data_IF_178252650257
#
_entry.id   IF_178252650257
#
_cell.length_a   1.000
_cell.length_b   1.000
_cell.length_c   1.000
_cell.angle_alpha   90.00
_cell.angle_beta   90.00
_cell.angle_gamma   90.00
#
_symmetry.space_group_name_H-M   'P 1'
#
loop_
_entity.id
_entity.type
_entity.pdbx_description
1 polymer ?
#
# COMPACT_ATOMS: atom_id res chain seq x y z
N UNK A 1 -10.87 8.52 30.43
CA UNK A 1 -11.24 7.51 29.49
C UNK A 1 -9.64 6.55 28.97
N UNK A 2 -9.16 6.28 29.45
CA UNK A 2 -7.72 5.44 29.62
C UNK A 2 -7.52 4.16 28.53
N UNK A 3 -9.11 3.58 28.34
CA UNK A 3 -9.08 2.59 27.67
C UNK A 3 -9.52 2.06 26.13
N UNK A 4 -9.59 3.62 25.56
CA UNK A 4 -9.62 3.86 24.13
C UNK A 4 -8.74 3.95 23.11
N UNK A 5 -8.24 2.76 22.34
CA UNK A 5 -7.27 2.96 21.58
C UNK A 5 -7.63 3.24 20.35
N UNK A 6 -7.13 4.07 19.33
CA UNK A 6 -7.39 4.13 17.68
C UNK A 6 -6.41 3.09 16.96
N UNK A 7 -7.34 2.44 15.72
CA UNK A 7 -6.31 1.86 15.11
C UNK A 7 -5.57 2.58 13.94
N UNK A 8 -4.18 2.61 13.38
CA UNK A 8 -3.82 3.66 12.68
C UNK A 8 -4.65 3.41 11.48
N UNK A 9 -5.12 2.48 10.70
CA UNK A 9 -6.03 2.39 9.52
C UNK A 9 -6.94 1.27 9.84
N UNK A 10 -7.91 1.65 8.78
CA UNK A 10 -9.76 0.84 8.97
C UNK A 10 -9.67 0.57 7.30
N UNK A 11 -9.74 -1.28 7.25
CA UNK A 11 -10.46 -1.23 6.45
C UNK A 11 -11.80 -1.33 6.45
N UNK A 12 -12.77 -1.03 5.23
CA UNK A 12 -14.69 -0.83 5.30
C UNK A 12 -15.23 -2.81 5.10
N UNK A 13 -15.20 -2.58 6.41
CA UNK A 13 -16.00 -4.56 6.22
C UNK A 13 -17.60 -4.47 6.91
N UNK A 14 -18.76 -5.04 6.48
CA UNK A 14 -19.56 -5.05 6.57
C UNK A 14 -20.11 -6.71 7.59
N UNK A 15 -20.80 -6.97 8.58
CA UNK A 15 -21.83 -8.00 8.30
C UNK A 15 -22.12 -8.71 7.50
N UNK A 16 -22.68 -8.05 6.69
CA UNK A 16 -23.36 -8.36 5.57
C UNK A 16 -22.47 -9.36 4.17
N UNK A 17 -21.01 -8.56 4.03
CA UNK A 17 -20.05 -9.36 3.31
C UNK A 17 -19.48 -10.29 4.06
N UNK A 18 -19.39 -10.57 5.68
CA UNK A 18 -19.10 -11.82 5.76
C UNK A 18 -19.68 -12.97 5.07
N UNK A 19 -21.59 -12.75 5.31
CA UNK A 19 -22.28 -13.29 4.91
C UNK A 19 -22.23 -13.93 3.88
N UNK A 20 -21.62 -12.97 2.89
CA UNK A 20 -21.50 -12.87 1.47
C UNK A 20 -20.49 -14.06 1.47
N UNK A 21 -19.06 -13.88 1.99
CA UNK A 21 -17.84 -14.49 1.78
C UNK A 21 -18.32 -16.00 2.32
N UNK A 22 -18.86 -16.13 3.34
CA UNK A 22 -19.24 -17.16 3.71
C UNK A 22 -20.13 -18.20 2.98
N UNK A 23 -21.24 -17.44 1.92
CA UNK A 23 -22.54 -18.07 0.86
C UNK A 23 -21.53 -18.20 -0.12
N UNK A 24 -20.40 -17.56 -0.67
CA UNK A 24 -20.08 -17.75 -1.56
C UNK A 24 -19.18 -19.24 -1.34
N UNK A 25 -18.35 -19.65 0.02
CA UNK A 25 -17.33 -20.94 0.09
C UNK A 25 -18.12 -21.86 0.10
N UNK A 26 -19.35 -21.72 -0.14
CA UNK A 26 -20.39 -23.18 0.37
C UNK A 26 -21.13 -23.86 -0.85
N UNK A 27 -21.25 -22.57 -2.12
CA UNK A 27 -21.34 -22.78 -3.31
C UNK A 27 -20.35 -23.34 -4.65
N UNK A 28 -20.88 -24.22 -5.25
CA UNK A 28 -19.94 -24.90 -6.22
C UNK A 28 -18.97 -24.04 -6.86
N UNK A 29 -20.36 -23.04 -7.56
CA UNK A 29 -19.77 -21.83 -8.51
C UNK A 29 -19.52 -20.58 -7.80
N UNK A 30 -19.24 -21.14 -6.43
CA UNK A 30 -19.36 -19.47 -6.00
C UNK A 30 -18.05 -18.93 -6.13
N UNK A 31 -16.67 -19.48 -6.55
CA UNK A 31 -15.60 -19.51 -7.06
C UNK A 31 -15.67 -18.64 -7.75
N UNK A 32 -16.03 -19.17 -8.93
CA UNK A 32 -16.35 -18.23 -10.85
C UNK A 32 -17.01 -17.31 -10.45
N UNK A 33 -18.18 -16.94 -9.76
CA UNK A 33 -18.95 -15.80 -9.75
C UNK A 33 -18.31 -14.51 -8.97
N UNK A 34 -17.52 -14.84 -7.67
CA UNK A 34 -17.05 -13.86 -7.43
C UNK A 34 -15.72 -13.49 -7.75
N UNK A 35 -15.09 -14.33 -8.57
CA UNK A 35 -13.61 -13.97 -9.07
C UNK A 35 -14.24 -12.90 -10.45
N UNK A 36 -15.03 -13.49 -11.38
CA UNK A 36 -15.60 -13.29 -11.96
C UNK A 36 -16.24 -11.58 -11.95
N UNK A 37 -17.11 -11.16 -10.76
CA UNK A 37 -17.08 -9.92 -10.26
C UNK A 37 -16.41 -8.86 -9.90
N UNK A 38 -15.17 -9.56 -9.29
CA UNK A 38 -13.84 -8.82 -9.21
C UNK A 38 -13.29 -8.17 -10.28
N UNK A 39 -13.09 -8.93 -10.88
CA UNK A 39 -12.39 -8.70 -12.52
C UNK A 39 -13.36 -7.91 -12.95
N UNK A 40 -14.72 -8.09 -13.57
CA UNK A 40 -15.30 -6.55 -14.01
C UNK A 40 -15.23 -5.38 -12.86
N UNK A 41 -15.23 -5.33 -11.83
CA UNK A 41 -15.45 -4.30 -10.92
C UNK A 41 -13.88 -3.10 -11.17
N UNK A 42 -13.20 -4.39 -11.08
CA UNK A 42 -11.72 -3.88 -11.30
C UNK A 42 -10.94 -3.09 -12.64
N UNK A 43 -11.75 -3.68 -13.74
CA UNK A 43 -11.50 -3.50 -15.06
C UNK A 43 -12.20 -1.98 -15.54
N UNK A 44 -13.40 -2.32 -14.65
CA UNK A 44 -14.46 -0.89 -14.67
C UNK A 44 -13.54 0.43 -14.12
N UNK A 45 -12.94 0.15 -13.11
CA UNK A 45 -12.70 1.10 -12.44
C UNK A 45 -11.38 1.81 -12.47
N UNK A 46 -10.60 0.78 -13.04
CA UNK A 46 -9.16 1.04 -13.35
C UNK A 46 -8.86 1.21 -15.10
N UNK A 47 -9.98 0.77 -15.79
CA UNK A 47 -9.75 0.70 -17.30
C UNK A 47 -8.71 -0.07 -17.85
N UNK A 48 -8.32 -1.47 -17.06
CA UNK A 48 -7.29 -2.43 -16.99
C UNK A 48 -8.04 -3.14 -18.33
N UNK A 49 -6.83 -3.49 -19.39
CA UNK A 49 -7.36 -4.47 -20.48
C UNK A 49 -7.26 -5.86 -19.85
N UNK A 50 -6.35 -6.30 -18.95
CA UNK A 50 -6.50 -7.37 -18.45
C UNK A 50 -6.26 -7.50 -16.71
N UNK A 51 -6.39 -8.21 -16.25
CA UNK A 51 -6.59 -8.69 -14.90
C UNK A 51 -6.72 -10.08 -14.44
N UNK A 52 -4.94 -10.27 -13.32
CA UNK A 52 -5.17 -11.06 -12.95
C UNK A 52 -4.90 -11.00 -10.91
N UNK A 53 -6.13 -12.01 -10.57
CA UNK A 53 -6.11 -11.70 -9.30
C UNK A 53 -5.53 -13.32 -8.65
N UNK A 54 -4.96 -12.69 -7.17
CA UNK A 54 -3.87 -13.01 -6.44
C UNK A 54 -4.54 -13.42 -4.83
N UNK A 55 -3.32 -14.04 -4.21
CA UNK A 55 -3.98 -14.36 -2.90
C UNK A 55 -3.30 -12.58 -1.61
N UNK A 56 -2.86 -12.12 -2.55
CA UNK A 56 -1.85 -10.89 -1.72
C UNK A 56 -1.81 -10.08 -2.78
N UNK A 57 -1.30 -8.47 -2.61
CA UNK A 57 -0.77 -7.54 -3.26
C UNK A 57 0.29 -7.78 -3.28
N UNK A 58 1.20 -8.70 -2.79
CA UNK A 58 2.85 -8.98 -2.58
C UNK A 58 3.00 -9.99 -3.54
N UNK A 59 1.96 -10.89 -3.87
CA UNK A 59 2.07 -12.34 -4.68
C UNK A 59 1.77 -11.46 -5.64
N UNK A 60 1.07 -10.38 -6.37
CA UNK A 60 0.37 -9.73 -7.31
C UNK A 60 2.11 -8.89 -7.92
N UNK A 61 2.88 -8.16 -6.96
CA UNK A 61 4.00 -7.62 -7.46
C UNK A 61 5.07 -8.63 -7.50
N UNK A 62 5.46 -9.78 -6.95
CA UNK A 62 6.05 -10.95 -7.65
C UNK A 62 5.72 -11.34 -8.71
N UNK A 63 4.43 -11.69 -9.24
CA UNK A 63 4.12 -11.75 -10.42
C UNK A 63 4.29 -10.99 -11.52
N UNK A 64 4.22 -9.83 -11.10
CA UNK A 64 4.99 -9.11 -12.21
C UNK A 64 6.15 -8.94 -12.36
N UNK A 65 6.99 -8.91 -11.33
CA UNK A 65 8.40 -9.12 -11.28
C UNK A 65 9.11 -10.31 -12.20
N UNK A 66 8.52 -11.76 -11.47
CA UNK A 66 8.68 -12.72 -12.45
C UNK A 66 8.63 -12.61 -14.34
N UNK A 67 7.29 -12.08 -14.56
CA UNK A 67 6.89 -11.75 -15.66
C UNK A 67 8.22 -10.90 -16.64
N UNK A 68 8.43 -9.80 -15.80
CA UNK A 68 9.54 -9.15 -16.75
C UNK A 68 11.01 -9.50 -16.72
N UNK A 69 10.74 -10.28 -16.06
CA UNK A 69 12.44 -11.26 -15.90
C UNK A 69 12.41 -12.25 -16.95
N UNK A 70 10.82 -12.96 -17.35
CA UNK A 70 10.83 -14.27 -18.45
C UNK A 70 10.41 -13.13 -19.54
N UNK A 71 10.49 -11.83 -19.79
CA UNK A 71 10.58 -10.88 -20.74
C UNK A 71 11.80 -10.86 -21.29
N UNK A 72 12.80 -10.45 -20.04
CA UNK A 72 13.90 -9.79 -20.43
C UNK A 72 14.91 -10.14 -19.48
N UNK A 73 15.89 -11.57 -19.91
CA UNK A 73 16.78 -12.48 -18.89
C UNK A 73 17.62 -11.42 -18.29
N UNK A 74 18.15 -11.04 -17.15
CA UNK A 74 19.56 -10.93 -16.71
C UNK A 74 18.72 -9.53 -16.01
N UNK A 75 17.74 -8.54 -16.50
CA UNK A 75 17.76 -7.56 -16.32
C UNK A 75 16.97 -7.28 -14.80
N UNK A 76 17.73 -5.56 -14.16
CA UNK A 76 17.12 -5.60 -12.87
C UNK A 76 15.93 -4.92 -12.73
N UNK A 77 15.79 -4.83 -11.29
CA UNK A 77 14.14 -3.68 -11.48
C UNK A 77 14.88 -1.95 -10.29
N UNK A 78 14.32 -1.26 -11.10
CA UNK A 78 14.74 -0.02 -9.83
C UNK A 78 13.39 -0.53 -9.50
N UNK A 79 13.61 -0.34 -8.10
CA UNK A 79 12.73 -0.19 -6.78
C UNK A 79 12.78 0.91 -6.03
N UNK A 80 12.00 1.76 -5.16
CA UNK A 80 12.31 2.82 -4.08
C UNK A 80 13.25 2.63 -3.19
N UNK A 81 14.44 3.23 -2.33
CA UNK A 81 15.08 2.93 -1.22
C UNK A 81 13.61 3.07 0.00
N UNK A 82 12.71 3.94 0.18
CA UNK A 82 11.65 3.99 1.35
C UNK A 82 10.55 3.58 0.72
N UNK A 83 10.22 2.22 0.79
CA UNK A 83 9.12 1.51 0.80
C UNK A 83 8.50 0.41 1.75
N UNK A 84 7.06 -0.26 1.83
CA UNK A 84 6.85 -1.34 2.24
C UNK A 84 7.59 -2.66 1.83
N UNK A 85 8.32 -2.96 3.21
CA UNK A 85 9.12 -3.98 2.94
C UNK A 85 8.45 -5.18 1.84
N UNK A 86 6.65 -5.32 2.06
CA UNK A 86 6.36 -6.42 0.95
C UNK A 86 7.27 -5.82 -0.31
N UNK A 87 7.69 -4.85 -0.97
CA UNK A 87 8.87 -4.39 -1.93
C UNK A 87 9.74 -5.39 -1.66
N UNK A 88 10.39 -5.71 -1.18
CA UNK A 88 11.84 -6.38 -0.60
C UNK A 88 11.69 -8.04 -0.58
N UNK A 89 10.17 -8.15 -0.29
CA UNK A 89 9.75 -9.71 -0.56
C UNK A 89 9.65 -10.24 -1.74
N UNK A 90 8.89 -9.00 -2.40
CA UNK A 90 8.57 -9.75 -3.85
C UNK A 90 9.30 -9.88 -4.52
N UNK A 91 10.57 -8.80 -4.37
CA UNK A 91 12.35 -8.97 -5.15
C UNK A 91 12.98 -10.25 -4.82
N UNK A 92 12.24 -10.41 -4.10
CA UNK A 92 13.19 -11.83 -3.04
C UNK A 92 12.59 -12.54 -4.09
N UNK A 93 11.06 -12.87 -3.43
CA UNK A 93 10.83 -14.12 -4.66
C UNK A 93 10.53 -13.96 -5.69
N UNK A 94 10.63 -13.04 -6.73
CA UNK A 94 10.74 -13.17 -7.98
C UNK A 94 12.18 -13.62 -8.36
N UNK A 95 13.22 -13.22 -7.31
CA UNK A 95 14.61 -14.11 -7.53
C UNK A 95 15.45 -12.52 -8.36
N UNK A 96 14.89 -11.40 -8.48
CA UNK A 96 15.66 -10.75 -9.23
C UNK A 96 16.68 -9.76 -8.83
N UNK A 97 17.43 -9.02 -9.51
CA UNK A 97 18.32 -8.17 -9.21
C UNK A 97 17.42 -6.92 -8.77
N UNK A 98 18.04 -6.51 -8.17
CA UNK A 98 17.93 -4.87 -8.01
C UNK A 98 18.64 -3.53 -7.70
N UNK A 99 17.81 -2.16 -8.44
CA UNK A 99 18.54 -1.20 -8.46
C UNK A 99 17.69 -0.59 -7.44
N UNK A 100 18.06 0.38 -6.44
CA UNK A 100 17.63 1.46 -5.79
C UNK A 100 17.61 2.75 -6.30
N UNK A 101 16.26 3.28 -6.18
CA UNK A 101 16.67 4.91 -5.96
C UNK A 101 15.86 5.79 -4.87
N UNK A 102 16.45 6.95 -4.84
CA UNK A 102 16.10 7.22 -3.35
C UNK A 102 14.39 8.21 -4.18
N UNK A 103 13.73 8.44 -2.85
CA UNK A 103 12.63 9.31 -2.56
C UNK A 103 12.47 10.47 -2.34
N UNK A 104 12.39 11.55 -2.98
CA UNK A 104 11.77 12.83 -3.12
C UNK A 104 10.95 12.68 -1.36
N UNK A 105 11.48 13.08 0.30
CA UNK A 105 11.05 13.32 1.32
C UNK A 105 9.59 13.87 1.35
N UNK A 106 9.87 15.32 0.25
CA UNK A 106 8.62 16.00 0.45
C UNK A 106 7.30 15.74 -0.11
N UNK A 107 7.78 14.93 -1.11
CA UNK A 107 6.71 14.44 -2.37
C UNK A 107 6.41 12.81 -2.42
N UNK A 108 6.94 12.63 -1.80
CA UNK A 108 6.97 10.75 -2.02
C UNK A 108 7.16 10.26 -3.12
N UNK A 109 7.74 10.98 -4.16
CA UNK A 109 8.14 10.62 -5.42
C UNK A 109 9.43 10.25 -5.55
N UNK A 110 9.95 9.20 -6.75
CA UNK A 110 10.68 9.12 -6.98
C UNK A 110 12.27 10.39 -7.33
N UNK A 111 12.93 10.46 -6.59
CA UNK A 111 14.19 11.03 -7.27
C UNK A 111 14.53 10.94 -8.43
N UNK A 112 14.46 11.69 -9.68
CA UNK A 112 14.64 11.67 -10.71
C UNK A 112 16.18 11.38 -11.08
N UNK A 113 17.11 12.09 -10.50
CA UNK A 113 18.58 11.81 -10.88
C UNK A 113 19.07 10.61 -10.26
N UNK A 114 18.55 9.80 -9.54
CA UNK A 114 19.10 8.21 -8.89
C UNK A 114 17.80 7.41 -9.75
N UNK A 115 16.54 7.60 -10.40
CA UNK A 115 16.13 6.80 -10.65
C UNK A 115 16.69 7.02 -12.37
N UNK A 116 17.37 8.07 -13.16
CA UNK A 116 17.90 7.67 -14.04
C UNK A 116 19.56 7.07 -13.97
N UNK A 117 20.07 7.29 -12.86
CA UNK A 117 21.35 6.51 -12.24
C UNK A 117 21.01 4.91 -12.10
N UNK A 118 19.56 4.82 -12.05
CA UNK A 118 19.26 3.21 -11.93
C UNK A 118 18.43 2.63 -13.09
N UNK A 119 18.44 3.40 -13.84
CA UNK A 119 18.24 3.03 -15.53
C UNK A 119 19.11 2.78 -16.55
N UNK A 120 20.53 4.00 -16.10
CA UNK A 120 21.30 3.71 -16.99
C UNK A 120 22.33 2.33 -16.38
N UNK A 121 21.83 1.84 -15.75
CA UNK A 121 22.16 0.39 -14.93
C UNK A 121 22.24 -0.94 -15.27
N UNK A 122 20.74 -0.64 -16.01
CA UNK A 122 20.20 -1.28 -16.51
C UNK A 122 19.05 -1.77 -16.05
N UNK A 123 18.38 -1.53 -15.43
CA UNK A 123 16.64 -1.36 -14.89
C UNK A 123 15.67 -1.81 -15.96
N UNK A 124 15.78 -3.31 -16.40
CA UNK A 124 14.27 -3.11 -17.35
C UNK A 124 12.76 -2.83 -16.79
N UNK A 125 12.52 -2.79 -15.70
CA UNK A 125 11.41 -2.47 -15.10
C UNK A 125 11.52 -1.24 -13.49
N UNK A 126 10.80 -0.82 -13.57
CA UNK A 126 10.47 0.20 -12.47
C UNK A 126 9.39 -0.03 -11.56
N UNK A 127 9.50 0.18 -10.29
CA UNK A 127 8.54 0.07 -9.22
C UNK A 127 7.90 0.90 -9.05
N UNK A 128 6.71 1.83 -9.09
CA UNK A 128 6.56 3.22 -8.21
C UNK A 128 5.82 3.13 -7.15
N UNK A 129 6.17 3.42 -6.09
CA UNK A 129 5.15 3.22 -5.12
C UNK A 129 4.07 4.49 -4.72
N UNK A 130 2.92 4.45 -4.74
CA UNK A 130 1.33 5.24 -4.48
C UNK A 130 1.41 5.45 -2.75
N UNK A 131 2.85 5.60 -1.77
CA UNK A 131 2.50 5.61 -0.63
C UNK A 131 1.67 6.20 0.40
N UNK A 132 1.18 5.81 1.06
CA UNK A 132 -0.02 6.17 2.06
C UNK A 132 -1.36 6.73 1.61
N UNK A 133 -1.52 6.16 -0.01
CA UNK A 133 -2.62 6.71 -0.69
C UNK A 133 -2.04 8.12 -1.36
N UNK A 134 -0.78 8.47 -1.37
CA UNK A 134 -0.42 10.05 -2.58
C UNK A 134 0.07 9.48 -3.81
N UNK A 135 -0.91 10.01 -4.71
CA UNK A 135 -0.72 9.79 -6.02
C UNK A 135 0.76 10.28 -6.71
N UNK A 136 1.21 9.22 -7.12
CA UNK A 136 2.83 10.36 -8.00
C UNK A 136 2.42 10.20 -9.36
N UNK A 137 3.12 11.76 -9.74
CA UNK A 137 3.16 11.79 -11.53
C UNK A 137 4.11 10.98 -11.94
N UNK A 138 3.46 10.30 -12.96
CA UNK A 138 4.23 9.30 -13.73
C UNK A 138 5.12 10.04 -14.85
N UNK A 139 4.49 11.24 -15.47
CA UNK A 139 4.57 11.75 -16.73
C UNK A 139 6.35 11.46 -17.04
N UNK A 140 7.13 12.45 -16.14
CA UNK A 140 8.44 12.17 -16.05
C UNK A 140 8.72 10.62 -15.77
N UNK A 141 8.77 9.96 -15.14
CA UNK A 141 9.03 8.48 -15.00
C UNK A 141 8.71 7.56 -16.37
N UNK A 142 7.50 7.70 -16.77
CA UNK A 142 7.15 6.99 -17.98
C UNK A 142 8.01 7.75 -18.99
N UNK A 143 8.69 8.58 -19.42
CA UNK A 143 9.62 9.10 -20.70
C UNK A 143 11.04 8.40 -19.95
N UNK A 144 11.14 9.09 -19.35
CA UNK A 144 12.56 7.98 -18.46
C UNK A 144 12.51 6.34 -18.83
N UNK A 145 11.54 5.59 -18.56
CA UNK A 145 11.28 4.38 -18.74
C UNK A 145 11.36 4.08 -20.22
N UNK A 146 10.78 4.99 -21.05
CA UNK A 146 10.60 4.71 -22.09
C UNK A 146 12.11 4.93 -23.31
N UNK A 147 12.53 6.03 -22.82
CA UNK A 147 14.05 6.38 -23.23
C UNK A 147 14.86 4.97 -22.57
N UNK A 148 14.70 3.74 -21.92
CA UNK A 148 15.67 3.13 -20.97
C UNK A 148 14.70 1.71 -21.54
N UNK A 149 13.71 1.93 -22.35
CA UNK A 149 12.96 0.62 -22.81
C UNK A 149 12.18 0.20 -21.36
N UNK A 150 12.40 1.14 -20.72
CA UNK A 150 11.97 -0.43 -18.90
C UNK A 150 10.06 -0.17 -18.81
N UNK A 151 10.02 -1.20 -18.28
CA UNK A 151 8.12 -0.78 -17.78
C UNK A 151 7.93 -0.43 -16.56
N UNK A 152 7.05 0.16 -16.92
CA UNK A 152 6.47 0.91 -15.76
C UNK A 152 5.43 0.12 -14.72
N UNK A 153 5.65 -0.49 -13.34
CA UNK A 153 4.83 -1.06 -12.47
C UNK A 153 4.15 -0.18 -11.45
N UNK A 154 2.93 0.24 -11.35
CA UNK A 154 2.44 0.84 -10.22
C UNK A 154 2.50 0.16 -8.66
N UNK A 155 2.83 0.50 -7.64
CA UNK A 155 2.47 -0.23 -6.71
C UNK A 155 1.32 0.86 -6.16
N UNK A 156 0.49 0.31 -6.26
CA UNK A 156 -1.20 1.06 -6.11
C UNK A 156 -1.72 0.51 -4.55
N UNK A 157 -1.08 -0.54 -4.08
CA UNK A 157 -1.39 -1.27 -3.02
C UNK A 157 -1.84 -0.54 -1.39
N UNK A 158 -1.37 0.77 -1.84
CA UNK A 158 -2.10 2.31 -0.46
C UNK A 158 -2.71 3.31 -1.32
N UNK A 159 -3.18 2.81 -2.67
CA UNK A 159 -3.89 4.01 -3.63
C UNK A 159 -5.18 4.20 -3.49
N UNK A 160 -5.86 2.93 -3.08
CA UNK A 160 -7.16 2.59 -3.67
C UNK A 160 -7.89 4.26 -3.55
N UNK A 161 -8.61 5.02 -4.74
CA UNK A 161 -9.67 6.12 -4.61
C UNK A 161 -8.46 7.04 -4.82
N UNK A 162 -7.29 6.99 -4.79
CA UNK A 162 -6.14 8.07 -5.32
C UNK A 162 -6.32 8.59 -6.57
N UNK A 163 -6.50 9.44 -6.87
CA UNK A 163 -6.29 9.95 -8.81
C UNK A 163 -5.88 11.24 -8.81
N UNK A 164 -4.74 10.94 -9.99
CA UNK A 164 -4.17 11.99 -10.70
C UNK A 164 -4.70 12.40 -12.26
N UNK A 165 -5.25 13.46 -12.15
CA UNK A 165 -5.84 14.23 -13.27
C UNK A 165 -6.83 13.58 -13.51
N UNK A 166 -8.27 13.29 -12.86
CA UNK A 166 -9.14 12.00 -13.16
C UNK A 166 -8.73 10.66 -13.12
N UNK A 167 -7.56 9.95 -13.50
CA UNK A 167 -7.42 8.80 -13.80
C UNK A 167 -6.81 8.43 -12.35
N UNK A 168 -7.44 6.75 -11.87
CA UNK A 168 -7.20 6.26 -11.04
C UNK A 168 -5.19 5.98 -10.69
N UNK A 169 -4.94 6.47 -9.29
CA UNK A 169 -3.53 5.71 -8.99
C UNK A 169 -3.50 4.24 -9.53
N UNK A 170 -2.50 4.04 -10.09
CA UNK A 170 -2.49 2.56 -11.01
C UNK A 170 -3.21 2.64 -11.66
N UNK A 171 -3.34 3.30 -12.53
CA UNK A 171 -3.90 3.46 -14.03
C UNK A 171 -3.34 4.24 -15.10
N UNK A 172 -2.08 4.13 -14.52
CA UNK A 172 -1.03 4.92 -15.70
C UNK A 172 0.01 4.29 -16.27
N UNK A 173 0.61 3.19 -15.66
CA UNK A 173 1.88 2.37 -16.24
C UNK A 173 1.65 1.27 -16.89
N UNK A 174 2.25 0.59 -17.57
CA UNK A 174 2.01 -0.53 -18.12
C UNK A 174 1.09 -1.95 -17.42
N UNK A 175 1.43 -1.83 -16.10
CA UNK A 175 1.09 -2.76 -15.07
C UNK A 175 0.92 -1.86 -13.64
N UNK A 176 -0.26 -2.56 -12.88
CA UNK A 176 -0.11 -1.78 -11.46
C UNK A 176 -0.67 -2.88 -10.53
N UNK A 177 -0.28 -2.92 -9.10
CA UNK A 177 -0.43 -3.38 -8.73
C UNK A 177 -1.22 -3.21 -6.96
N UNK A 178 -2.45 -3.86 -6.97
CA UNK A 178 -3.33 -3.62 -6.25
C UNK A 178 -3.78 -5.06 -4.54
N UNK A 179 -3.72 -3.95 -3.30
CA UNK A 179 -3.74 -5.01 -2.21
C UNK A 179 -5.69 -5.05 -1.78
N UNK A 180 -5.59 -6.09 -1.81
CA UNK A 180 -7.10 -6.03 -0.84
C UNK A 180 -6.76 -6.99 0.58
N UNK A 181 -5.64 -6.48 1.30
CA UNK A 181 -5.21 -6.89 2.24
C UNK A 181 -5.94 -6.24 3.80
N UNK A 182 -6.00 -6.57 4.60
CA UNK A 182 -6.28 -5.68 6.36
C UNK A 182 -5.51 -4.21 6.23
N UNK A 183 -6.02 -3.31 6.26
CA UNK A 183 -5.79 -2.36 6.69
C UNK A 183 -5.43 -1.56 5.03
N UNK A 184 -5.85 -1.73 4.42
CA UNK A 184 -5.94 -1.44 2.46
C UNK A 184 -7.53 -0.61 2.93
N UNK A 185 -7.09 0.34 1.47
CA UNK A 185 -8.91 1.39 0.93
C UNK A 185 -9.69 -0.05 0.27
N UNK A 186 -9.35 -0.41 -0.17
CA UNK A 186 -10.54 -1.85 -1.07
C UNK A 186 -9.67 -2.92 -0.13
N UNK A 187 -11.25 -3.64 0.55
CA UNK A 187 -10.96 -5.26 1.37
C UNK A 187 -11.48 -6.38 1.09
N UNK A 188 -10.94 -7.16 1.01
CA UNK A 188 -11.58 -8.53 0.39
C UNK A 188 -11.09 -9.56 2.11
N UNK A 189 -10.10 -8.72 2.76
CA UNK A 189 -9.21 -8.96 4.42
C UNK A 189 -8.23 -9.96 3.92
N UNK A 190 -8.25 -10.49 2.62
CA UNK A 190 -6.67 -10.93 1.86
C UNK A 190 -6.84 -10.63 0.50
N UNK A 191 -6.07 -11.12 -0.84
CA UNK A 191 -6.34 -10.88 -1.93
C UNK A 191 -5.19 -9.50 -2.21
N UNK A 192 -5.51 -9.69 -3.94
CA UNK A 192 -4.40 -8.88 -4.76
C UNK A 192 -4.78 -8.81 -6.05
N UNK A 193 -4.28 -7.78 -6.89
CA UNK A 193 -4.76 -7.98 -7.91
C UNK A 193 -3.32 -7.55 -8.86
N UNK A 194 -3.29 -7.62 -10.06
CA UNK A 194 -1.91 -7.15 -11.37
C UNK A 194 -3.02 -6.67 -12.29
N UNK A 195 -3.36 -5.68 -12.43
CA UNK A 195 -3.88 -5.25 -13.63
C UNK A 195 -2.56 -4.71 -14.77
N UNK A 196 -2.91 -4.97 -16.20
CA UNK A 196 -2.60 -4.42 -17.38
C UNK A 196 -3.33 -3.20 -18.09
N UNK A 197 -2.43 -2.46 -18.70
CA UNK A 197 -3.07 -1.11 -19.63
C UNK A 197 -2.77 -1.44 -20.74
N UNK A 198 -1.61 -2.21 -21.62
CA UNK A 198 -0.98 -2.33 -23.10
C UNK A 198 -0.74 -3.35 -23.27
N UNK A 199 -0.06 -3.64 -24.57
CA UNK A 199 0.65 -4.83 -25.11
C UNK A 199 1.18 -5.64 -24.10
N UNK A 200 2.31 -4.52 -23.76
CA UNK A 200 3.36 -5.48 -23.25
C UNK A 200 2.84 -6.11 -21.47
N UNK A 201 1.75 -5.05 -20.98
CA UNK A 201 1.27 -5.48 -19.80
C UNK A 201 0.31 -6.50 -19.98
N UNK A 202 -0.34 -6.86 -20.84
CA UNK A 202 -1.18 -8.21 -21.03
C UNK A 202 -0.36 -9.22 -21.41
N UNK A 203 0.75 -8.84 -22.23
CA UNK A 203 1.58 -10.31 -22.42
C UNK A 203 2.15 -10.74 -20.46
N UNK A 204 2.36 -10.24 -20.37
CA UNK A 204 2.99 -10.04 -18.66
C UNK A 204 2.36 -11.06 -18.31
N UNK A 205 1.11 -10.76 -18.06
CA UNK A 205 0.20 -10.96 -17.11
C UNK A 205 -0.25 -12.48 -17.86
N UNK A 206 -0.19 -12.66 -18.75
CA UNK A 206 -0.65 -13.55 -19.57
C UNK A 206 0.41 -14.61 -19.30
N UNK A 207 2.14 -14.52 -18.96
CA UNK A 207 2.94 -15.47 -19.07
C UNK A 207 3.09 -15.94 -17.63
N UNK A 208 2.28 -14.98 -16.44
CA UNK A 208 2.99 -15.53 -15.21
C UNK A 208 1.36 -16.20 -14.68
N UNK A 209 -0.15 -16.02 -15.49
CA UNK A 209 -0.90 -16.22 -15.38
C UNK A 209 -1.17 -18.07 -14.44
N UNK A 210 -0.42 -18.82 -15.29
CA UNK A 210 -0.19 -20.30 -15.41
C UNK A 210 0.31 -20.70 -13.92
N UNK A 211 1.51 -19.57 -13.66
CA UNK A 211 1.95 -20.07 -12.62
C UNK A 211 1.61 -20.04 -10.95
N UNK A 212 0.42 -19.10 -10.94
CA UNK A 212 -0.64 -19.33 -9.39
C UNK A 212 -1.02 -20.60 -9.25
N UNK A 213 -0.58 -21.19 -8.20
CA UNK A 213 -1.21 -22.27 -7.58
C UNK A 213 -2.33 -22.41 -7.41
N UNK A 214 -3.27 -23.26 -6.57
CA UNK A 214 -4.50 -23.36 -6.27
C UNK A 214 -5.17 -22.48 -5.15
N UNK A 215 -6.03 -21.72 -4.76
CA UNK A 215 -6.49 -21.33 -3.71
C UNK A 215 -6.39 -21.62 -2.51
N UNK A 216 -6.26 -21.14 -1.64
CA UNK A 216 -6.79 -21.88 0.13
C UNK A 216 -8.33 -21.89 -0.06
N UNK A 217 -8.99 -22.96 1.47
CA UNK A 217 -10.27 -22.88 1.28
C UNK A 217 -10.39 -21.48 1.74
N UNK A 218 -11.37 -20.50 1.24
CA UNK A 218 -11.40 -18.63 2.09
C UNK A 218 -11.99 -19.21 3.47
N UNK A 219 -12.15 -20.42 3.91
CA UNK A 219 -12.78 -20.48 6.07
C UNK A 219 -11.79 -19.29 6.58
N UNK A 220 -10.56 -19.76 6.91
CA UNK A 220 -9.62 -18.77 7.62
C UNK A 220 -10.02 -17.22 7.12
N UNK A 221 -10.35 -16.98 6.17
CA UNK A 221 -10.32 -15.49 5.62
C UNK A 221 -11.84 -15.22 6.75
N UNK A 222 -12.77 -15.88 6.53
CA UNK A 222 -13.93 -15.57 6.92
C UNK A 222 -13.82 -15.48 8.20
N UNK A 223 -13.21 -16.44 9.10
CA UNK A 223 -13.09 -16.54 10.36
C UNK A 223 -12.15 -15.24 10.77
N UNK A 224 -11.18 -14.75 10.16
CA UNK A 224 -10.08 -13.71 10.41
C UNK A 224 -10.21 -12.24 9.97
N UNK A 225 -11.46 -12.39 9.56
CA UNK A 225 -12.23 -11.20 8.99
C UNK A 225 -13.75 -10.67 10.04
N UNK A 226 -14.12 -12.24 10.37
CA UNK A 226 -14.97 -11.88 11.94
C UNK A 226 -14.72 -11.28 12.98
N UNK A 227 -13.47 -12.07 13.31
CA UNK A 227 -12.79 -11.46 14.64
C UNK A 227 -12.37 -10.17 14.05
N UNK A 228 -11.75 -9.76 12.85
CA UNK A 228 -11.13 -8.26 12.94
C UNK A 228 -12.70 -7.23 12.64
N UNK A 229 -13.88 -8.03 12.18
CA UNK A 229 -15.26 -6.76 12.98
C UNK A 229 -15.67 -6.97 14.34
N UNK A 230 -15.44 -7.75 15.64
CA UNK A 230 -15.68 -7.26 16.80
C UNK A 230 -14.64 -6.79 17.25
N UNK A 231 -13.25 -6.79 16.42
CA UNK A 231 -12.36 -5.85 17.29
C UNK A 231 -11.81 -4.57 16.67
N UNK A 232 -12.46 -4.54 15.80
CA UNK A 232 -12.39 -2.65 15.05
C UNK A 232 -13.43 -2.25 15.94
N UNK A 233 -13.60 -2.64 17.00
CA UNK A 233 -14.14 -1.37 17.84
C UNK A 233 -13.28 -0.49 19.31
N UNK A 234 -12.90 0.69 19.05
CA UNK A 234 -11.75 1.47 19.66
C UNK A 234 -11.88 0.68 21.38
N UNK A 235 -12.80 0.51 21.78
CA UNK A 235 -13.16 0.03 23.36
C UNK A 235 -12.58 -1.68 23.20
N UNK A 236 -12.54 -2.59 22.20
CA UNK A 236 -11.57 -3.54 22.50
C UNK A 236 -10.59 -3.68 21.35
N UNK A 237 -10.38 -2.40 20.81
CA UNK A 237 -8.97 -2.42 20.03
C UNK A 237 -7.87 -2.71 20.84
N UNK A 238 -8.05 -2.27 22.18
CA UNK A 238 -6.90 -2.50 23.56
C UNK A 238 -6.25 -3.62 23.46
N UNK A 239 -7.41 -4.47 23.42
CA UNK A 239 -6.82 -5.58 23.65
C UNK A 239 -5.69 -6.73 22.96
N UNK A 240 -6.42 -6.24 21.76
CA UNK A 240 -5.37 -7.16 20.70
C UNK A 240 -3.62 -6.34 20.78
N UNK A 241 -4.04 -5.13 21.16
CA UNK A 241 -2.76 -4.06 20.78
C UNK A 241 -2.01 -3.81 22.11
N UNK A 242 -2.75 -4.45 23.30
CA UNK A 242 -1.82 -5.00 24.62
C UNK A 242 -1.19 -6.08 23.76
N UNK A 243 -1.07 -7.09 23.27
CA UNK A 243 -0.61 -8.29 22.69
C UNK A 243 0.94 -7.90 22.04
N UNK A 244 1.52 -7.93 22.48
CA UNK A 244 2.60 -7.38 21.43
C UNK A 244 3.34 -9.03 20.45
N UNK A 245 2.94 -9.87 20.47
CA UNK A 245 3.02 -10.64 19.47
C UNK A 245 2.25 -11.04 18.58
N UNK A 246 1.18 -10.19 18.50
CA UNK A 246 0.44 -9.65 17.21
C UNK A 246 1.14 -8.59 16.20
N UNK A 247 2.19 -7.95 16.81
CA UNK A 247 3.03 -6.90 15.97
C UNK A 247 2.13 -6.31 14.88
N UNK A 248 0.79 -5.26 15.73
CA UNK A 248 -0.16 -4.49 15.27
C UNK A 248 0.74 -2.94 14.60
N UNK A 249 0.65 -3.08 13.09
CA UNK A 249 1.04 -1.86 12.90
C UNK A 249 2.55 -1.99 12.79
N UNK A 250 3.45 -2.71 12.96
CA UNK A 250 4.40 -2.74 13.04
C UNK A 250 4.62 -3.43 11.70
N UNK A 251 6.03 -2.60 10.90
CA UNK A 251 6.11 -3.08 9.55
C UNK A 251 7.27 -3.95 9.51
N UNK A 252 7.31 -5.66 9.41
CA UNK A 252 8.01 -6.51 9.31
C UNK A 252 8.59 -6.89 7.91
N UNK A 253 10.08 -7.57 7.89
CA UNK A 253 10.27 -8.17 6.48
C UNK A 253 9.59 -9.66 6.61
N UNK A 254 8.84 -10.40 5.47
CA UNK A 254 8.46 -11.49 5.60
C UNK A 254 9.24 -11.95 4.14
N UNK A 255 9.71 -13.50 4.91
CA UNK A 255 9.76 -14.28 3.76
C UNK A 255 8.77 -14.48 2.92
N UNK A 256 9.26 -14.54 1.49
CA UNK A 256 8.30 -14.60 0.32
C UNK A 256 7.27 -16.11 0.35
N UNK A 257 6.57 -16.24 0.05
CA UNK A 257 5.61 -17.31 -0.37
C UNK A 257 4.98 -17.52 -2.12
N UNK A 258 5.14 -18.84 -1.91
CA UNK A 258 4.30 -19.34 -3.29
C UNK A 258 3.03 -18.23 -3.89
N UNK A 259 3.12 -18.27 -5.25
CA UNK A 259 2.44 -17.29 -5.86
C UNK A 259 1.20 -18.47 -5.87
N UNK A 260 -0.48 -17.70 -5.55
CA UNK A 260 -1.47 -18.40 -5.36
C UNK A 260 -2.55 -17.45 -6.19
N UNK A 261 -3.88 -17.98 -6.36
CA UNK A 261 -4.80 -17.35 -6.76
C UNK A 261 -5.66 -17.07 -5.18
N UNK A 262 -6.73 -15.78 -5.29
CA UNK A 262 -7.47 -15.74 -4.50
C UNK A 262 -8.26 -16.37 -3.29
N UNK A 263 -8.58 -16.68 -2.57
CA UNK A 263 -9.40 -17.33 -1.66
C UNK A 263 -10.90 -16.98 -2.55
N UNK A 264 -12.16 -18.16 -2.55
CA UNK A 264 -13.69 -17.55 -2.57
C UNK A 264 -14.19 -16.21 -1.90
N UNK A 265 -13.69 -16.57 -0.69
CA UNK A 265 -14.20 -15.76 0.31
C UNK A 265 -13.42 -14.48 0.13
N UNK A 266 -12.11 -13.93 -0.15
CA UNK A 266 -11.90 -12.96 -0.25
C UNK A 266 -12.11 -11.92 -1.08
N UNK A 267 -12.84 -12.60 -2.29
CA UNK A 267 -13.08 -12.20 -3.99
C UNK A 267 -14.76 -11.42 -3.50
N UNK A 268 -15.45 -12.63 -2.93
CA UNK A 268 -16.57 -12.58 -2.41
C UNK A 268 -16.78 -11.20 -1.30
N UNK A 269 -16.12 -11.20 -0.33
CA UNK A 269 -16.25 -10.02 0.73
C UNK A 269 -15.35 -8.81 -0.20
N UNK A 270 -14.78 -8.51 -0.72
CA UNK A 270 -14.39 -7.60 -1.88
C UNK A 270 -15.76 -7.03 -2.73
N UNK A 271 -16.22 -7.75 -3.45
CA UNK A 271 -17.60 -7.34 -4.02
C UNK A 271 -18.21 -6.96 -2.97
N UNK A 272 -18.83 -7.30 -2.17
CA UNK A 272 -19.56 -6.88 -0.92
C UNK A 272 -19.50 -5.53 -0.42
N UNK A 273 -17.62 -5.38 -0.33
CA UNK A 273 -17.44 -4.19 0.46
C UNK A 273 -17.23 -2.91 -0.61
N UNK A 274 -17.39 -2.96 -2.05
CA UNK A 274 -17.08 -2.25 -2.71
C UNK A 274 -17.02 -0.77 -3.07
N UNK A 275 -18.94 -0.22 -2.44
CA UNK A 275 -19.21 0.37 -2.26
C UNK A 275 -19.45 1.16 -1.05
N UNK A 276 -18.63 0.32 -0.13
CA UNK A 276 -18.54 0.90 1.35
C UNK A 276 -16.88 1.72 1.24
N UNK A 277 -16.21 1.17 0.16
CA UNK A 277 -14.73 1.88 -0.03
C UNK A 277 -14.90 3.32 -0.16
N UNK A 278 -15.97 3.73 -1.41
CA UNK A 278 -16.03 4.92 -1.88
C UNK A 278 -16.39 6.05 -0.10
N UNK A 279 -17.21 5.59 0.02
CA UNK A 279 -18.09 5.99 1.91
C UNK A 279 -16.92 6.43 2.51
N UNK A 280 -15.79 5.50 2.70
CA UNK A 280 -14.75 5.68 3.63
C UNK A 280 -13.26 6.26 3.33
N UNK A 281 -13.88 6.60 1.85
CA UNK A 281 -12.91 7.53 0.92
C UNK A 281 -12.94 8.71 1.43
N UNK A 282 -14.24 9.23 1.29
CA UNK A 282 -14.93 10.75 1.53
C UNK A 282 -14.66 10.73 2.89
N UNK A 283 -14.79 9.85 3.84
CA UNK A 283 -14.29 10.17 5.29
C UNK A 283 -12.77 10.62 5.68
N UNK A 284 -11.64 10.00 5.24
CA UNK A 284 -10.70 10.16 5.03
C UNK A 284 -10.26 11.47 4.17
N UNK A 285 -10.71 11.49 3.54
CA UNK A 285 -10.68 12.85 2.90
C UNK A 285 -11.23 14.23 3.82
N UNK A 286 -11.92 14.04 4.56
CA UNK A 286 -12.70 15.13 5.17
C UNK A 286 -11.57 15.41 6.35
N UNK A 287 -11.51 14.16 6.91
CA UNK A 287 -10.36 14.04 7.84
C UNK A 287 -8.97 14.46 8.17
N UNK A 288 -8.28 14.45 6.81
CA UNK A 288 -6.77 14.59 6.44
C UNK A 288 -7.38 16.11 6.03
N UNK A 289 -8.17 16.72 5.41
CA UNK A 289 -8.28 18.14 4.85
C UNK A 289 -8.56 18.96 6.34
N UNK A 290 -9.43 18.75 7.39
CA UNK A 290 -8.91 18.97 8.65
C UNK A 290 -7.86 19.39 9.58
N UNK A 291 -6.97 17.96 9.77
CA UNK A 291 -5.68 17.61 10.31
C UNK A 291 -4.40 18.25 9.65
N UNK A 292 -4.53 18.79 8.34
CA UNK A 292 -3.97 19.51 7.28
C UNK A 292 -3.79 21.01 7.89
N UNK A 293 -5.01 21.46 8.39
CA UNK A 293 -5.00 22.50 8.62
C UNK A 293 -4.41 23.21 9.66
N UNK A 294 -4.43 22.21 10.74
CA UNK A 294 -3.26 22.16 11.80
C UNK A 294 -2.40 22.17 12.03
N UNK A 295 -2.00 21.07 10.97
CA UNK A 295 -0.34 20.85 10.70
C UNK A 295 0.69 21.58 10.25
N UNK A 296 -0.42 22.59 9.18
CA UNK A 296 0.37 23.92 8.53
C UNK A 296 0.85 24.99 9.69
N UNK A 297 -0.08 24.99 10.59
CA UNK A 297 0.30 25.74 11.69
C UNK A 297 1.50 25.81 12.67
N UNK A 298 2.22 24.58 12.58
CA UNK A 298 3.22 23.65 13.66
C UNK A 298 4.11 23.90 13.02
N UNK A 299 4.88 24.24 13.17
CA UNK A 299 6.50 24.56 12.76
C UNK A 299 7.49 22.62 12.95
N UNK A 300 6.71 22.05 14.01
CA UNK A 300 7.12 20.90 14.41
C UNK A 300 7.06 19.58 13.09
N UNK A 301 6.02 20.31 12.01
CA UNK A 301 5.77 19.45 11.16
C UNK A 301 5.95 20.17 9.66
N UNK A 302 6.08 19.19 8.44
CA UNK A 302 6.35 19.65 7.38
C UNK A 302 5.33 18.58 6.85
N UNK A 303 4.29 18.96 5.98
CA UNK A 303 2.63 18.63 5.33
C UNK A 303 3.66 17.54 3.84
N UNK A 304 3.17 16.87 3.00
CA UNK A 304 3.67 16.42 1.92
C UNK A 304 3.11 17.06 1.05
N UNK A 305 3.65 17.50 0.08
CA UNK A 305 3.25 17.89 -1.12
C UNK A 305 2.62 17.26 -2.37
N UNK A 306 1.49 17.79 -2.76
CA UNK A 306 0.90 16.74 -3.63
C UNK A 306 0.49 17.46 -4.72
N UNK A 307 0.86 16.66 -6.38
CA UNK A 307 0.83 17.39 -7.55
C UNK A 307 -0.28 18.28 -7.64
N UNK A 308 -0.84 18.89 -8.56
CA UNK A 308 -1.75 20.04 -8.62
C UNK A 308 -3.01 19.60 -8.85
N UNK A 309 -2.92 18.33 -9.43
CA UNK A 309 -4.17 17.48 -10.29
C UNK A 309 -4.05 16.26 -9.73
N UNK A 310 -3.77 15.74 -8.70
CA UNK A 310 -3.73 14.79 -7.73
C UNK A 310 -4.64 14.86 -6.62
N UNK A 311 -5.26 14.04 -6.40
CA UNK A 311 -6.47 13.74 -5.17
C UNK A 311 -5.80 12.69 -4.70
N UNK A 312 -4.90 12.75 -3.49
CA UNK A 312 -4.97 11.47 -2.81
C UNK A 312 -6.20 10.91 -1.84
N UNK A 313 -5.85 9.79 -1.78
CA UNK A 313 -6.80 8.27 -1.21
C UNK A 313 -6.70 8.60 0.62
N UNK A 314 -5.31 9.06 0.74
CA UNK A 314 -5.33 9.72 2.24
C UNK A 314 -5.82 8.00 3.11
N UNK A 315 -4.89 7.33 3.08
CA UNK A 315 -5.01 5.74 3.60
C UNK A 315 -4.79 6.19 5.20
N UNK A 316 -3.73 6.86 4.96
CA UNK A 316 -3.02 7.92 6.40
C UNK A 316 -2.36 9.05 5.94
N UNK A 317 -2.62 10.14 6.53
CA UNK A 317 -1.97 11.08 6.64
C UNK A 317 -0.69 11.48 6.96
N UNK A 318 0.27 11.15 5.75
CA UNK A 318 1.83 11.37 6.18
C UNK A 318 2.16 12.53 6.33
N UNK A 319 3.31 12.83 7.24
CA UNK A 319 4.17 14.11 7.74
C UNK A 319 5.34 14.48 7.91
N UNK A 320 6.27 14.97 7.83
CA UNK A 320 7.84 14.24 8.30
C UNK A 320 7.62 15.20 9.88
N UNK A 321 8.22 14.79 10.55
CA UNK A 321 8.08 15.55 11.70
C UNK A 321 9.52 16.27 12.02
N UNK A 322 9.92 17.04 13.05
CA UNK A 322 11.07 17.36 13.75
C UNK A 322 11.50 16.62 14.44
N UNK A 323 12.51 16.34 14.56
CA UNK A 323 13.24 15.44 15.36
C UNK A 323 12.70 15.26 17.09
N UNK A 324 12.16 16.33 17.68
CA UNK A 324 11.35 16.46 18.95
C UNK A 324 10.06 15.99 18.06
N UNK A 325 9.26 16.54 18.16
CA UNK A 325 8.14 15.93 17.06
C UNK A 325 8.00 14.18 16.69
N UNK A 326 9.19 13.81 16.08
CA UNK A 326 8.93 12.36 16.05
C UNK A 326 9.68 11.71 16.99
N UNK A 327 10.20 12.28 18.48
CA UNK A 327 10.46 11.56 19.57
C UNK A 327 8.96 11.33 20.14
N UNK A 328 8.03 12.35 20.48
CA UNK A 328 6.79 12.32 20.96
C UNK A 328 6.06 11.42 20.45
N UNK A 329 6.34 10.60 18.72
CA UNK A 329 5.28 9.62 18.09
C UNK A 329 5.82 8.61 18.41
N UNK A 330 6.98 8.15 19.48
CA UNK A 330 7.10 6.53 19.84
C UNK A 330 6.46 6.85 21.47
N UNK A 331 5.99 7.66 21.87
CA UNK A 331 5.36 7.70 23.20
C UNK A 331 4.19 6.81 23.37
N UNK A 332 3.47 6.30 24.41
CA UNK A 332 2.42 5.32 24.27
C UNK A 332 0.72 6.87 24.17
N UNK A 333 1.08 7.93 24.37
CA UNK A 333 0.27 9.22 23.73
C UNK A 333 -0.15 9.12 22.37
N UNK A 334 0.85 8.82 21.46
CA UNK A 334 -0.06 8.87 20.33
C UNK A 334 0.08 7.51 19.82
N UNK A 335 0.57 6.64 20.11
CA UNK A 335 0.24 5.25 19.67
C UNK A 335 -1.49 4.93 20.16
N UNK A 336 -1.56 5.50 20.93
CA UNK A 336 -3.39 5.11 21.64
C UNK A 336 -4.42 6.61 20.62
N UNK A 337 -3.76 7.35 19.93
CA UNK A 337 -4.65 7.77 18.81
C UNK A 337 -4.02 7.36 17.43
N UNK A 338 -3.65 6.23 17.50
CA UNK A 338 -3.17 5.84 16.13
C UNK A 338 -2.10 6.18 14.88
N UNK A 339 -1.59 7.31 15.95
CA UNK A 339 -0.41 7.89 15.22
C UNK A 339 0.91 7.03 15.27
N UNK A 340 1.59 6.78 14.26
CA UNK A 340 2.83 5.36 14.22
C UNK A 340 3.62 6.08 13.08
N UNK A 341 5.02 5.79 13.49
CA UNK A 341 6.09 6.03 12.43
C UNK A 341 5.95 5.58 11.36
N UNK A 342 6.57 5.98 9.90
CA UNK A 342 6.62 5.65 9.37
C UNK A 342 7.50 4.40 9.04
N UNK A 343 7.84 3.70 7.75
CA UNK A 343 8.70 2.87 8.04
C UNK A 343 10.02 3.05 8.53
N UNK A 344 10.56 1.74 9.72
CA UNK A 344 11.48 1.63 10.33
C UNK A 344 13.12 2.15 9.96
N UNK A 345 13.47 1.23 8.20
CA UNK A 345 14.65 1.50 7.76
C UNK A 345 13.88 1.43 6.59
N UNK A 346 15.03 2.15 5.83
CA UNK A 346 15.21 2.00 4.40
C UNK A 346 15.47 1.36 3.29
N UNK A 347 14.97 0.69 2.79
CA UNK A 347 15.46 -0.70 2.23
C UNK A 347 16.90 -1.09 2.00
N UNK A 348 17.57 -0.19 1.53
CA UNK A 348 18.99 -0.31 1.41
C UNK A 348 19.89 -0.92 3.35
N UNK A 349 18.93 -0.44 3.92
CA UNK A 349 19.60 -0.79 5.51
C UNK A 349 18.60 -2.14 5.72
N UNK A 350 17.81 -2.61 5.28
CA UNK A 350 17.55 -3.99 5.62
C UNK A 350 18.96 -4.76 5.18
N UNK A 351 19.09 -5.55 6.23
CA UNK A 351 20.16 -6.42 5.91
C UNK A 351 20.03 -8.07 5.25
N UNK A 352 18.73 -8.79 5.51
CA UNK A 352 17.99 -9.51 4.99
C UNK A 352 17.67 -9.49 3.28
N UNK A 353 17.64 -8.31 2.82
CA UNK A 353 17.25 -7.46 1.32
C UNK A 353 19.04 -7.28 0.54
N UNK A 354 19.76 -7.54 1.44
CA UNK A 354 21.15 -7.09 1.04
C UNK A 354 21.86 -7.76 0.10
N UNK A 355 21.79 -9.20 -0.33
CA UNK A 355 22.11 -10.23 -1.70
C UNK A 355 21.59 -9.52 -2.99
N UNK A 356 20.58 -8.93 -2.74
CA UNK A 356 20.01 -8.60 -4.67
C UNK A 356 20.02 -6.98 -4.25
N UNK A 357 20.37 -6.72 -3.73
CA UNK A 357 21.01 -5.14 -3.85
C UNK A 357 21.83 -4.61 -5.18
N UNK A 358 21.91 -4.08 -6.13
CA UNK A 358 23.37 -3.81 -6.69
C UNK A 358 23.90 -2.60 -6.47
N UNK A 359 23.27 -1.96 -5.82
CA UNK A 359 23.81 -0.70 -5.53
C UNK A 359 23.59 -0.08 -4.01
N UNK A 360 23.54 -1.16 -3.11
CA UNK A 360 23.50 -1.06 -1.62
C UNK A 360 24.02 0.35 -1.11
N UNK A 361 25.23 0.03 -1.43
CA UNK A 361 26.27 1.49 -1.23
C UNK A 361 26.21 2.91 -1.12
N UNK A 362 25.23 3.30 -2.55
CA UNK A 362 24.87 4.33 -2.89
C UNK A 362 23.98 5.05 -2.08
N UNK A 363 24.11 6.60 -1.73
CA UNK A 363 23.43 7.41 -0.90
C UNK A 363 22.08 7.65 -1.12
N UNK A 364 21.13 7.32 -0.50
CA UNK A 364 19.68 7.74 -0.74
C UNK A 364 19.58 8.52 0.66
N UNK A 365 19.31 9.29 0.40
CA UNK A 365 19.81 10.38 1.86
C UNK A 365 17.80 10.92 1.85
N UNK A 366 17.02 11.14 0.48
CA UNK A 366 15.70 11.05 0.91
C UNK A 366 15.17 10.45 1.78
N UNK A 367 15.56 9.25 1.16
CA UNK A 367 14.86 7.45 1.74
C UNK A 367 15.14 7.14 3.44
N UNK A 368 16.40 8.34 3.82
CA UNK A 368 16.94 8.02 5.17
C UNK A 368 15.80 8.73 6.01
N UNK A 369 16.02 10.07 5.51
CA UNK A 369 15.44 11.13 6.26
C UNK A 369 14.04 10.56 6.83
N UNK A 370 12.93 9.60 5.46
CA UNK A 370 11.69 9.40 5.57
C UNK A 370 12.02 8.46 6.85
N UNK A 371 12.59 6.96 6.61
CA UNK A 371 12.71 6.50 7.44
C UNK A 371 13.05 7.39 9.00
N UNK A 372 13.89 8.42 9.24
CA UNK A 372 14.10 8.84 10.34
C UNK A 372 13.00 9.71 11.27
N UNK A 373 12.16 10.28 9.80
CA UNK A 373 11.59 11.55 9.94
C UNK A 373 10.03 11.39 10.05
N UNK A 374 9.71 10.47 8.73
CA UNK A 374 8.61 9.81 8.69
C UNK A 374 7.05 9.50 9.86
N UNK A 375 6.35 10.49 9.98
CA UNK A 375 5.57 9.82 10.67
C UNK A 375 4.00 9.86 10.22
N UNK A 376 2.87 9.17 10.62
CA UNK A 376 1.45 9.38 10.00
C UNK A 376 0.13 9.50 11.02
N UNK A 377 -0.36 10.07 10.55
CA UNK A 377 -1.74 10.10 11.26
C UNK A 377 -2.97 9.19 10.80
N UNK A 378 -3.87 8.96 11.54
CA UNK A 378 -5.26 8.19 11.26
C UNK A 378 -6.14 9.22 10.32
N UNK A 379 -6.84 8.67 9.26
CA UNK A 379 -7.68 9.74 8.63
C UNK A 379 -9.29 8.77 8.12
N UNK A 380 -9.14 7.56 8.93
CA UNK A 380 -10.31 6.47 8.72
C UNK A 380 -11.64 7.29 9.25
N UNK A 381 -12.85 6.52 8.91
CA UNK A 381 -14.06 7.26 8.89
C UNK A 381 -14.21 6.32 10.62
N UNK A 382 -13.52 5.91 11.22
CA UNK A 382 -14.04 5.80 12.39
C UNK A 382 -13.88 6.47 13.48
N UNK A 383 -13.03 7.42 13.21
CA UNK A 383 -12.54 8.96 14.16
C UNK A 383 -14.03 9.62 14.33
N UNK A 384 -14.21 9.79 15.95
CA UNK A 384 -14.94 10.49 15.83
C UNK A 384 -14.88 12.29 16.18
N UNK A 385 -15.72 13.19 16.12
CA UNK A 385 -15.31 14.70 16.38
C UNK A 385 -14.32 14.82 17.34
N UNK A 386 -14.58 13.57 18.96
CA UNK A 386 -13.87 13.99 19.87
C UNK A 386 -12.65 13.28 19.37
N UNK A 387 -11.96 12.38 18.91
CA UNK A 387 -11.20 11.59 18.19
C UNK A 387 -9.81 12.61 17.46
N UNK A 388 -10.76 13.33 16.74
CA UNK A 388 -10.11 14.25 16.21
C UNK A 388 -9.66 15.37 16.64
N UNK A 389 -10.39 16.14 17.83
CA UNK A 389 -9.70 17.15 18.37
C UNK A 389 -8.72 16.58 19.31
N UNK A 390 -8.54 15.50 19.64
CA UNK A 390 -7.69 14.97 20.01
C UNK A 390 -6.14 14.81 19.86
N UNK A 391 -6.52 14.54 18.53
CA UNK A 391 -5.29 14.76 17.64
C UNK A 391 -4.94 16.11 17.41
N UNK A 392 -5.80 17.48 17.24
CA UNK A 392 -5.32 18.78 16.93
C UNK A 392 -4.36 19.00 18.25
N UNK A 393 -4.96 18.68 19.31
CA UNK A 393 -4.14 18.88 20.72
C UNK A 393 -3.16 18.64 20.17
N UNK A 394 -3.18 17.07 20.23
CA UNK A 394 -1.65 16.42 20.20
C UNK A 394 -0.95 17.45 18.80
N UNK A 395 -1.48 17.31 18.14
CA UNK A 395 -0.48 17.93 17.08
C UNK A 395 0.10 19.59 17.33
N UNK A 396 -0.84 20.27 18.26
CA UNK A 396 -0.31 21.32 18.52
C UNK A 396 0.67 21.64 19.75
N UNK A 397 0.40 20.28 20.87
CA UNK A 397 1.31 20.28 21.94
C UNK A 397 2.84 19.71 21.60
N UNK A 398 3.22 19.14 20.27
CA UNK A 398 4.00 18.21 19.94
C UNK A 398 4.74 19.57 18.98
N UNK A 399 3.99 20.40 18.23
CA UNK A 399 4.69 20.56 16.88
C UNK A 399 5.09 22.17 17.23
N UNK A 400 4.48 22.98 18.41
CA UNK A 400 5.39 23.71 19.18
C UNK A 400 6.76 23.66 19.94
N UNK A 401 7.27 22.51 19.58
CA UNK A 401 8.73 22.00 20.52
C UNK A 401 9.28 21.51 18.71
#
# INVERSE_FOLDING_TARGET
MWWRHQFPVYSPLSGAALFAGAGAVARADGRERAEARVVALLAERYGAKAVLLTDSGTTALTAALVGVLKERAGSAVAVPAFSCYDVATAADGAGVPVLLYDTDPHTLAPDAASLRAALRRGAGAIVVAHLYGYPVDLGEITRLAAEAGAVVIEDAAQAAGATLGGRPAGGQGSLAVLSFGRGKGLTGGSGGALLAYDAVGVRLVERVRGLLGDPRRGLRDVMALAAQLLLVRPNLYSLPAALPFLHLGETIYREPRPLRAPSTASCSVLAATWTLADRELEARRRHAARLLVELQRQPGFATIRVPDHARPGYLRLPVLASPMARRAVAEGAARRLGVMPGYPKALCDLERFGGRTLNRDAAFPGSRLLAARLCTLPTHGRLSHGDLGRLERWIRAVGQA
#
